data_IF_272597432070
#
_entry.id   IF_272597432070
#
_cell.length_a   1.000
_cell.length_b   1.000
_cell.length_c   1.000
_cell.angle_alpha   90.00
_cell.angle_beta   90.00
_cell.angle_gamma   90.00
#
_symmetry.space_group_name_H-M   'P 1'
#
loop_
_entity.id
_entity.type
_entity.pdbx_description
1 polymer ?
#
# COMPACT_ATOMS: atom_id res chain seq x y z
N UNK A 1 32.24 -29.79 3.58
CA UNK A 1 30.52 -29.44 3.26
C UNK A 1 29.73 -28.38 4.03
N UNK A 2 29.25 -27.58 3.44
CA UNK A 2 28.60 -26.14 4.33
C UNK A 2 27.22 -27.30 4.56
N UNK A 3 27.04 -27.30 5.73
CA UNK A 3 25.24 -27.37 6.54
C UNK A 3 24.75 -26.64 5.98
N UNK A 4 24.07 -26.73 5.09
CA UNK A 4 22.80 -25.72 4.92
C UNK A 4 21.91 -25.98 6.47
N UNK A 5 22.40 -24.94 7.28
CA UNK A 5 20.94 -25.06 8.56
C UNK A 5 20.25 -24.08 7.82
N UNK A 6 18.95 -24.59 7.92
CA UNK A 6 17.34 -23.97 7.27
C UNK A 6 17.11 -22.77 7.97
N UNK A 7 17.00 -21.46 7.31
CA UNK A 7 16.54 -20.16 8.48
C UNK A 7 15.19 -20.78 8.93
N UNK A 8 15.23 -20.40 10.21
CA UNK A 8 14.04 -20.24 11.22
C UNK A 8 13.42 -19.44 11.24
N UNK A 9 11.77 -18.93 11.14
CA UNK A 9 10.84 -18.11 10.72
C UNK A 9 10.27 -18.30 12.23
N UNK A 10 10.30 -17.05 12.86
CA UNK A 10 9.21 -16.41 14.30
C UNK A 10 8.56 -15.51 14.39
N UNK A 11 7.63 -15.77 15.29
CA UNK A 11 6.95 -14.45 14.82
C UNK A 11 5.43 -14.37 13.92
N UNK A 12 5.28 -15.44 12.98
CA UNK A 12 4.26 -15.56 11.85
C UNK A 12 2.88 -15.00 12.49
N UNK A 13 2.32 -15.74 13.58
CA UNK A 13 1.00 -15.75 13.81
C UNK A 13 0.89 -14.09 14.58
N UNK A 14 2.09 -12.99 14.36
CA UNK A 14 1.51 -11.75 15.00
C UNK A 14 0.77 -10.67 14.42
N UNK A 15 0.87 -11.05 12.93
CA UNK A 15 -0.05 -10.30 11.95
C UNK A 15 0.21 -8.54 12.78
N UNK A 16 1.00 -7.75 12.99
CA UNK A 16 1.42 -6.92 12.87
C UNK A 16 2.57 -6.42 13.81
N UNK A 17 3.03 -5.01 13.67
CA UNK A 17 4.31 -4.75 14.30
C UNK A 17 3.95 -4.60 15.84
N UNK A 18 3.09 -4.34 16.25
CA UNK A 18 2.86 -3.92 17.95
C UNK A 18 2.77 -5.63 18.61
N UNK A 19 2.59 -6.30 18.07
CA UNK A 19 1.99 -8.01 18.69
C UNK A 19 3.46 -8.40 18.37
N UNK A 20 4.45 -8.17 17.02
CA UNK A 20 5.43 -8.92 16.70
C UNK A 20 6.31 -8.06 17.65
N UNK A 21 6.66 -6.86 17.94
CA UNK A 21 7.40 -6.36 18.99
C UNK A 21 7.51 -7.06 20.40
N UNK A 22 6.28 -6.86 21.14
CA UNK A 22 6.14 -7.96 22.01
C UNK A 22 6.46 -8.88 22.01
N UNK A 23 6.35 -10.09 20.98
CA UNK A 23 7.16 -11.27 20.92
C UNK A 23 8.14 -11.19 20.97
N UNK A 24 9.37 -10.52 20.46
CA UNK A 24 10.23 -10.01 20.25
C UNK A 24 11.07 -10.09 21.57
N UNK A 25 10.62 -8.87 22.21
CA UNK A 25 10.73 -8.78 24.12
C UNK A 25 10.63 -9.94 24.85
N UNK A 26 9.49 -10.88 24.77
CA UNK A 26 9.34 -11.97 25.33
C UNK A 26 10.48 -13.04 25.23
N UNK A 27 10.79 -13.10 24.11
CA UNK A 27 11.29 -14.40 23.20
C UNK A 27 13.10 -14.02 23.09
N UNK A 28 13.39 -12.96 22.56
CA UNK A 28 14.62 -12.69 21.91
C UNK A 28 15.56 -12.70 22.77
N UNK A 29 15.11 -12.64 23.68
CA UNK A 29 16.40 -12.46 25.26
C UNK A 29 16.84 -14.02 25.59
N UNK A 30 16.20 -14.90 25.38
CA UNK A 30 15.75 -16.68 25.52
C UNK A 30 16.94 -17.55 24.57
N UNK A 31 16.66 -16.78 23.45
CA UNK A 31 17.44 -17.52 22.27
C UNK A 31 18.69 -17.17 22.33
N UNK A 32 19.15 -16.22 22.95
CA UNK A 32 20.70 -15.38 23.29
C UNK A 32 21.51 -15.57 24.69
N UNK A 33 20.71 -16.51 25.64
CA UNK A 33 20.74 -16.23 26.93
C UNK A 33 22.30 -16.54 27.30
N UNK A 34 23.10 -17.72 26.68
CA UNK A 34 24.35 -18.24 26.34
C UNK A 34 25.30 -16.99 26.51
N UNK A 35 24.86 -15.89 25.45
CA UNK A 35 25.82 -14.84 24.70
C UNK A 35 26.00 -14.11 26.23
N UNK A 36 27.15 -12.50 26.25
CA UNK A 36 27.01 -11.95 27.00
C UNK A 36 26.18 -10.63 26.54
N UNK A 37 26.23 -10.55 25.05
CA UNK A 37 25.18 -9.66 24.74
C UNK A 37 24.73 -10.14 23.77
N UNK A 38 23.03 -9.91 23.10
CA UNK A 38 22.28 -9.78 22.37
C UNK A 38 22.63 -9.40 21.04
N UNK A 39 22.84 -9.72 19.84
CA UNK A 39 23.09 -8.74 18.34
C UNK A 39 22.08 -8.05 18.16
N UNK A 40 22.00 -7.03 17.79
CA UNK A 40 21.33 -6.44 16.76
C UNK A 40 20.54 -6.65 16.19
N UNK A 41 19.30 -6.26 15.66
CA UNK A 41 18.09 -6.99 15.20
C UNK A 41 18.51 -6.22 14.14
N UNK A 42 18.66 -6.81 12.73
CA UNK A 42 18.60 -6.06 11.19
C UNK A 42 16.66 -5.81 10.89
N UNK A 43 16.35 -4.78 10.76
CA UNK A 43 14.62 -4.41 10.07
C UNK A 43 14.85 -3.65 9.01
N UNK A 44 14.40 -4.17 8.00
CA UNK A 44 14.66 -4.49 6.71
C UNK A 44 13.03 -3.63 6.09
N UNK A 45 13.15 -2.39 6.05
CA UNK A 45 12.34 -1.29 5.94
C UNK A 45 11.36 -0.95 4.60
N UNK A 46 10.55 -0.28 4.63
CA UNK A 46 10.02 0.91 3.05
C UNK A 46 10.87 2.19 4.22
N UNK A 47 10.24 3.24 2.89
CA UNK A 47 10.66 4.27 3.38
C UNK A 47 9.67 4.95 4.18
N UNK A 48 8.54 4.81 4.27
CA UNK A 48 7.05 4.91 4.49
C UNK A 48 6.68 4.16 5.40
N UNK A 49 7.00 4.03 6.59
CA UNK A 49 6.75 3.22 7.79
C UNK A 49 6.84 3.72 9.20
N UNK A 50 5.76 2.86 9.82
CA UNK A 50 5.23 2.89 11.29
C UNK A 50 6.73 2.65 12.10
N UNK A 51 7.07 3.64 13.30
CA UNK A 51 8.62 2.80 13.96
C UNK A 51 8.15 2.20 14.54
N UNK A 52 6.77 1.80 15.51
CA UNK A 52 5.87 0.88 16.54
C UNK A 52 7.38 -0.21 16.98
N UNK A 53 8.16 -0.81 16.21
CA UNK A 53 9.06 -2.33 16.07
C UNK A 53 10.38 -1.34 17.11
N UNK A 54 10.77 -0.50 16.47
CA UNK A 54 12.36 0.27 16.79
C UNK A 54 12.10 0.47 18.23
N UNK A 55 10.84 1.83 18.32
CA UNK A 55 10.22 2.32 19.50
C UNK A 55 10.30 1.38 21.02
N UNK A 56 9.49 0.47 20.10
CA UNK A 56 9.04 -0.70 21.81
C UNK A 56 10.05 -1.43 22.04
N UNK A 57 10.97 -1.98 21.20
CA UNK A 57 12.28 -2.90 21.47
C UNK A 57 13.42 -1.87 22.28
N UNK A 58 13.85 -0.26 21.91
CA UNK A 58 14.66 0.64 22.44
C UNK A 58 14.17 1.47 23.34
N UNK A 59 13.16 1.39 23.63
CA UNK A 59 12.25 1.98 24.65
C UNK A 59 13.81 1.84 26.14
N UNK A 60 13.82 3.23 26.05
CA UNK A 60 14.58 3.38 27.49
C UNK A 60 14.31 3.20 28.77
N UNK A 61 12.30 3.25 28.98
CA UNK A 61 12.45 2.78 30.26
C UNK A 61 12.45 1.03 30.19
N UNK A 62 12.57 0.64 29.39
CA UNK A 62 12.77 -0.93 29.70
C UNK A 62 13.96 -1.06 30.38
N UNK A 63 14.35 -2.31 31.34
CA UNK A 63 15.31 -2.91 31.58
C UNK A 63 16.50 -3.32 31.00
N UNK A 64 17.72 -2.76 30.98
CA UNK A 64 18.49 -2.88 29.80
C UNK A 64 18.78 -4.03 29.13
N UNK A 65 18.97 -5.19 29.98
CA UNK A 65 18.48 -6.88 29.62
C UNK A 65 17.75 -7.51 28.61
N UNK A 66 16.49 -6.26 28.91
CA UNK A 66 15.36 -6.48 27.90
C UNK A 66 15.40 -5.39 26.35
N UNK A 67 15.94 -4.45 26.61
CA UNK A 67 16.37 -3.72 25.73
C UNK A 67 16.78 -4.21 24.57
N UNK A 68 16.65 -4.18 23.21
CA UNK A 68 17.31 -4.61 22.00
C UNK A 68 17.75 -3.55 20.88
N UNK A 69 18.66 -3.57 20.88
CA UNK A 69 19.21 -2.81 19.31
C UNK A 69 18.58 -3.39 18.17
N UNK A 70 17.94 -2.09 17.53
CA UNK A 70 17.55 -2.07 15.86
C UNK A 70 18.25 -1.19 15.41
N UNK A 71 18.90 -1.97 14.23
CA UNK A 71 19.55 -1.62 12.97
C UNK A 71 18.63 -1.66 11.73
N UNK A 72 17.94 -0.13 11.43
CA UNK A 72 17.20 -0.08 10.21
C UNK A 72 18.18 0.16 8.91
N UNK A 73 17.62 -0.94 7.69
CA UNK A 73 17.49 -0.46 6.61
C UNK A 73 16.79 -0.59 5.56
N UNK A 74 16.72 0.76 5.04
CA UNK A 74 15.52 1.29 3.92
C UNK A 74 15.98 0.32 2.61
N UNK A 75 15.05 -0.60 2.33
CA UNK A 75 15.34 -1.43 1.26
C UNK A 75 14.12 -1.56 0.09
N UNK A 76 13.28 -0.53 0.03
CA UNK A 76 12.27 -0.12 -0.78
C UNK A 76 11.64 1.30 -0.44
N UNK A 77 11.37 1.65 -1.63
CA UNK A 77 10.31 3.21 -1.27
C UNK A 77 8.87 2.50 -1.97
N UNK A 78 8.01 3.51 -1.47
CA UNK A 78 7.13 3.54 -2.53
C UNK A 78 6.70 4.65 -3.19
N UNK A 79 6.03 4.47 -4.99
CA UNK A 79 5.76 5.67 -5.50
C UNK A 79 5.36 5.45 -6.91
N UNK A 80 5.18 5.99 -7.45
CA UNK A 80 4.97 5.79 -9.11
C UNK A 80 6.23 5.23 -10.04
N UNK A 81 5.99 4.23 -10.12
CA UNK A 81 6.85 3.23 -11.10
C UNK A 81 7.33 4.57 -12.46
N UNK A 82 8.61 4.45 -12.65
CA UNK A 82 9.04 5.33 -13.61
C UNK A 82 8.37 4.97 -15.08
N UNK A 83 8.07 4.01 -15.08
CA UNK A 83 7.49 3.20 -16.61
C UNK A 83 5.90 3.11 -16.58
N UNK A 84 5.14 3.86 -15.45
CA UNK A 84 3.08 3.45 -15.18
C UNK A 84 3.32 4.30 -16.42
N UNK A 85 3.48 5.12 -16.75
CA UNK A 85 2.88 6.07 -18.17
C UNK A 85 2.83 5.68 -19.65
N UNK A 86 3.63 4.93 -19.24
CA UNK A 86 4.31 3.90 -20.64
C UNK A 86 3.19 2.69 -20.95
N UNK A 87 3.38 2.01 -19.75
CA UNK A 87 2.65 0.84 -19.68
C UNK A 87 1.03 1.23 -19.29
N UNK A 88 0.43 2.22 -18.75
CA UNK A 88 -0.55 2.75 -18.73
C UNK A 88 -1.25 3.00 -19.70
N UNK A 89 -0.48 3.54 -21.00
CA UNK A 89 -0.86 4.18 -21.80
C UNK A 89 -1.34 2.63 -22.95
N UNK A 90 -0.47 1.81 -22.75
CA UNK A 90 -0.14 0.58 -23.87
C UNK A 90 -1.50 -0.24 -23.31
N UNK A 91 -1.75 -0.24 -22.05
CA UNK A 91 -3.20 -0.55 -21.66
C UNK A 91 -4.17 0.39 -21.93
N UNK A 92 -4.65 1.06 -22.20
CA UNK A 92 -5.12 2.02 -23.16
C UNK A 92 -5.82 1.70 -24.03
N UNK A 93 -4.76 1.52 -25.12
CA UNK A 93 -4.91 1.20 -26.37
C UNK A 93 -4.96 -0.09 -26.41
N UNK A 94 -4.14 -1.22 -26.13
CA UNK A 94 -4.88 -2.75 -26.08
C UNK A 94 -6.36 -2.98 -25.78
N UNK A 95 -6.84 -1.95 -25.05
CA UNK A 95 -8.53 -2.10 -24.66
C UNK A 95 -9.13 -1.06 -25.34
N UNK A 96 -9.16 -0.30 -26.24
CA UNK A 96 -9.71 1.16 -27.14
C UNK A 96 -11.02 0.39 -27.64
N UNK A 97 -10.99 -0.89 -28.04
CA UNK A 97 -12.22 -1.36 -28.59
C UNK A 97 -13.27 -2.08 -27.74
N UNK A 98 -12.80 -2.05 -26.24
CA UNK A 98 -13.47 -2.51 -24.90
C UNK A 98 -14.52 -1.22 -25.03
N UNK A 99 -16.01 -2.21 -24.67
CA UNK A 99 -17.37 -0.76 -24.31
C UNK A 99 -17.45 -0.46 -23.61
N UNK A 100 -16.62 -1.16 -22.10
CA UNK A 100 -16.20 -0.48 -20.91
C UNK A 100 -15.05 -0.85 -20.50
N UNK A 101 -14.64 0.02 -19.83
CA UNK A 101 -13.15 -0.43 -19.09
C UNK A 101 -13.28 0.14 -17.70
N UNK A 102 -12.80 -0.49 -16.71
CA UNK A 102 -12.53 -0.38 -15.14
C UNK A 102 -10.97 0.23 -14.54
N UNK A 103 -10.66 1.15 -14.25
CA UNK A 103 -9.36 1.46 -13.67
C UNK A 103 -10.10 1.42 -11.68
N UNK A 104 -8.83 0.40 -11.70
CA UNK A 104 -8.82 0.43 -10.00
C UNK A 104 -7.98 1.18 -9.28
N UNK A 105 -7.85 2.17 -8.46
CA UNK A 105 -6.98 3.02 -7.92
C UNK A 105 -6.96 2.37 -6.50
N UNK A 106 -5.72 1.93 -5.56
CA UNK A 106 -5.49 1.65 -4.70
C UNK A 106 -5.09 2.40 -3.18
N UNK A 107 -4.42 3.93 -4.36
CA UNK A 107 -4.23 4.74 -3.02
C UNK A 107 -4.08 5.67 -3.38
N UNK A 108 -3.67 6.74 -2.73
CA UNK A 108 -3.50 8.24 -3.26
C UNK A 108 -2.32 8.49 -4.33
N UNK A 109 -1.08 7.67 -4.10
CA UNK A 109 0.06 8.12 -4.79
C UNK A 109 -0.37 7.83 -6.35
N UNK A 110 -1.26 6.79 -6.67
CA UNK A 110 -1.83 6.64 -8.22
C UNK A 110 -2.26 7.33 -8.91
N UNK A 111 -3.15 8.42 -8.15
CA UNK A 111 -4.37 8.95 -8.64
C UNK A 111 -3.75 9.73 -9.66
N UNK A 112 -2.76 10.64 -9.38
CA UNK A 112 -2.61 11.91 -10.73
C UNK A 112 -1.49 11.21 -11.83
N UNK A 113 -1.05 10.50 -11.36
CA UNK A 113 -0.71 9.40 -12.43
C UNK A 113 -1.83 8.25 -13.55
N UNK A 114 -2.56 8.44 -12.89
CA UNK A 114 -3.68 7.57 -13.61
C UNK A 114 -4.71 8.46 -14.58
N UNK A 115 -4.72 10.06 -13.36
CA UNK A 115 -6.04 11.26 -14.20
C UNK A 115 -5.26 11.83 -15.19
N UNK A 116 -3.33 11.79 -15.28
CA UNK A 116 -2.81 12.08 -16.30
C UNK A 116 -2.96 11.19 -17.72
N UNK A 117 -2.20 9.62 -17.39
CA UNK A 117 -2.57 9.34 -18.57
C UNK A 117 -3.82 8.62 -18.99
N UNK A 118 -5.63 9.12 -18.46
CA UNK A 118 -6.52 9.21 -18.88
C UNK A 118 -7.42 10.42 -19.94
N UNK A 119 -5.79 11.22 -19.51
CA UNK A 119 -6.27 12.36 -20.20
C UNK A 119 -7.32 13.63 -19.61
N UNK A 120 -7.38 13.48 -18.22
CA UNK A 120 -8.83 14.15 -17.06
C UNK A 120 -8.58 15.32 -16.74
N UNK A 121 -6.83 15.18 -16.31
CA UNK A 121 -6.48 16.72 -16.00
C UNK A 121 -6.55 17.46 -16.98
N UNK A 122 -7.06 18.63 -16.42
CA UNK A 122 -6.72 20.24 -16.74
C UNK A 122 -5.59 21.06 -16.36
N UNK A 123 -4.40 20.79 -17.27
CA UNK A 123 -3.46 21.18 -16.58
C UNK A 123 -3.09 22.75 -16.44
N UNK A 124 -3.98 23.66 -16.93
CA UNK A 124 -3.96 25.02 -15.74
C UNK A 124 -4.45 25.24 -14.38
N UNK A 125 -5.37 23.90 -13.88
CA UNK A 125 -5.97 23.81 -12.62
C UNK A 125 -5.31 22.50 -11.45
N UNK A 126 -5.23 21.55 -12.88
CA UNK A 126 -4.69 20.59 -11.82
C UNK A 126 -6.05 19.70 -11.71
N UNK A 127 -7.46 19.87 -11.86
CA UNK A 127 -8.56 19.26 -11.53
C UNK A 127 -9.02 18.39 -12.96
N UNK A 128 -10.13 17.68 -12.59
CA UNK A 128 -10.16 16.78 -13.73
C UNK A 128 -11.72 18.01 -14.18
N UNK A 129 -11.27 17.82 -16.00
CA UNK A 129 -12.35 18.46 -16.89
C UNK A 129 -13.50 18.13 -16.43
N UNK A 130 -14.43 19.31 -17.07
CA UNK A 130 -16.36 19.22 -16.88
C UNK A 130 -16.28 17.80 -17.90
N UNK A 131 -15.93 18.09 -18.74
CA UNK A 131 -16.13 17.62 -20.12
C UNK A 131 -15.59 15.97 -19.94
N UNK A 132 -14.68 15.52 -19.09
CA UNK A 132 -13.83 14.53 -19.79
C UNK A 132 -14.68 13.04 -18.61
N UNK A 133 -15.96 13.86 -18.33
CA UNK A 133 -17.04 12.48 -17.78
C UNK A 133 -18.02 11.88 -18.70
N UNK A 134 -18.19 13.05 -19.69
CA UNK A 134 -19.41 12.89 -20.63
C UNK A 134 -19.42 11.63 -21.32
N UNK A 135 -20.05 10.63 -21.97
CA UNK A 135 -19.63 9.43 -22.59
C UNK A 135 -18.84 8.60 -22.87
N UNK A 136 -17.71 8.31 -21.85
CA UNK A 136 -16.97 8.08 -21.18
C UNK A 136 -16.90 6.62 -21.17
N UNK A 137 -15.84 5.52 -21.69
CA UNK A 137 -16.00 4.18 -21.54
C UNK A 137 -15.04 3.59 -20.43
N UNK A 138 -14.50 4.69 -19.31
CA UNK A 138 -13.51 4.40 -18.16
C UNK A 138 -14.04 4.64 -17.31
N UNK A 139 -14.68 3.88 -16.31
CA UNK A 139 -15.18 4.11 -15.07
C UNK A 139 -14.15 3.80 -13.82
N UNK A 140 -14.02 4.70 -12.49
CA UNK A 140 -13.30 4.59 -11.70
C UNK A 140 -13.53 3.93 -10.33
N UNK A 141 -13.16 2.80 -9.92
CA UNK A 141 -13.56 2.14 -8.49
C UNK A 141 -12.37 2.62 -7.52
N UNK A 142 -12.17 2.66 -6.85
CA UNK A 142 -11.40 3.22 -5.43
C UNK A 142 -11.49 1.89 -4.59
N UNK A 143 -10.39 1.20 -4.23
CA UNK A 143 -10.09 0.03 -2.78
C UNK A 143 -11.29 0.20 -1.68
N UNK A 144 -11.42 2.17 -1.32
CA UNK A 144 -11.54 2.30 -0.39
C UNK A 144 -12.00 3.69 0.00
N UNK A 145 -12.19 4.54 1.72
CA UNK A 145 -12.69 5.66 1.69
C UNK A 145 -11.26 6.89 1.46
N UNK A 146 -10.44 6.19 1.79
CA UNK A 146 -8.96 6.98 1.62
C UNK A 146 -8.85 7.64 0.53
N UNK A 147 -8.58 6.95 -0.59
CA UNK A 147 -8.23 6.96 -2.02
C UNK A 147 -9.47 7.84 -2.65
N UNK A 148 -11.25 7.25 -2.44
CA UNK A 148 -12.30 8.00 -2.91
C UNK A 148 -12.01 9.50 -2.51
N UNK A 149 -11.38 10.06 -1.08
CA UNK A 149 -11.53 11.47 0.01
C UNK A 149 -10.10 12.15 -1.27
N UNK A 150 -9.10 11.18 -1.28
CA UNK A 150 -8.23 12.04 -1.73
C UNK A 150 -8.74 12.24 -3.49
N UNK A 151 -8.95 11.51 -4.05
CA UNK A 151 -9.66 12.09 -5.38
C UNK A 151 -10.61 13.46 -5.42
N UNK A 152 -11.56 13.32 -4.39
CA UNK A 152 -12.57 14.44 -4.53
C UNK A 152 -12.06 15.83 -3.74
N UNK A 153 -10.97 15.57 -3.13
CA UNK A 153 -10.02 17.04 -2.47
C UNK A 153 -9.57 17.23 -3.06
N UNK A 154 -8.47 16.73 -3.93
CA UNK A 154 -7.46 16.95 -4.69
C UNK A 154 -7.99 16.91 -6.24
N UNK A 155 -8.83 16.54 -6.84
CA UNK A 155 -9.01 16.92 -8.18
C UNK A 155 -10.43 17.18 -8.56
N UNK A 156 -11.47 17.37 -7.73
CA UNK A 156 -12.77 17.50 -7.54
C UNK A 156 -13.36 16.22 -8.25
N UNK A 157 -13.03 14.67 -8.44
CA UNK A 157 -13.15 13.85 -8.76
C UNK A 157 -13.96 12.85 -7.85
N UNK A 158 -15.07 12.63 -8.20
CA UNK A 158 -16.26 11.61 -7.55
C UNK A 158 -15.85 10.11 -8.56
N UNK A 159 -15.27 9.02 -7.72
CA UNK A 159 -14.94 8.04 -8.33
C UNK A 159 -16.47 7.12 -8.83
N UNK A 160 -16.88 6.56 -9.94
CA UNK A 160 -18.01 5.44 -9.78
C UNK A 160 -18.44 4.55 -8.63
N UNK A 161 -17.27 4.00 -8.29
CA UNK A 161 -17.47 3.20 -7.02
C UNK A 161 -16.44 3.58 -5.92
N UNK A 162 -17.02 3.15 -5.12
CA UNK A 162 -15.99 3.04 -3.88
C UNK A 162 -16.46 1.80 -3.44
N UNK A 163 -15.61 0.61 -2.80
CA UNK A 163 -15.44 -0.64 -2.43
C UNK A 163 -15.96 -0.28 -0.83
N UNK A 164 -16.86 -0.81 -0.24
CA UNK A 164 -17.49 -0.83 0.71
C UNK A 164 -16.25 -1.36 2.14
N UNK A 165 -16.14 -2.56 1.12
CA UNK A 165 -14.75 -3.05 2.27
C UNK A 165 -13.70 -3.12 1.73
N UNK A 166 -12.61 -3.02 1.98
CA UNK A 166 -11.18 -3.21 1.61
C UNK A 166 -10.42 -4.07 0.54
N UNK A 167 -11.14 -4.98 -0.46
CA UNK A 167 -10.66 -6.28 -0.53
C UNK A 167 -11.46 -6.50 -2.16
N UNK A 168 -10.62 -7.59 -2.99
CA UNK A 168 -10.84 -7.50 -4.67
C UNK A 168 -12.39 -8.25 -4.58
N UNK A 169 -13.03 -9.04 -3.50
CA UNK A 169 -14.57 -9.20 -3.60
C UNK A 169 -15.44 -7.32 -3.30
N UNK A 170 -15.16 -6.85 -2.52
CA UNK A 170 -15.59 -5.88 -2.20
C UNK A 170 -15.85 -4.69 -3.44
N UNK A 171 -14.39 -4.85 -4.52
CA UNK A 171 -14.44 -3.99 -5.39
C UNK A 171 -15.57 -4.56 -6.40
N UNK A 172 -15.43 -5.76 -6.55
CA UNK A 172 -16.08 -6.68 -7.97
C UNK A 172 -17.63 -6.39 -7.43
N UNK A 173 -18.20 -6.33 -6.11
CA UNK A 173 -19.48 -6.26 -5.79
C UNK A 173 -19.83 -4.64 -6.28
N UNK A 174 -18.81 -3.89 -5.89
CA UNK A 174 -19.43 -2.36 -6.07
C UNK A 174 -19.52 -2.31 -7.84
N UNK A 175 -18.65 -2.54 -8.41
CA UNK A 175 -18.55 -2.62 -9.74
C UNK A 175 -20.26 -3.28 -10.06
N UNK A 176 -20.35 -4.62 -10.07
CA UNK A 176 -21.98 -4.85 -10.31
C UNK A 176 -22.75 -4.44 -10.22
N UNK A 177 -23.02 -3.90 -9.11
CA UNK A 177 -23.83 -3.19 -8.44
C UNK A 177 -23.88 -1.69 -9.38
N UNK A 178 -22.85 -1.06 -9.62
CA UNK A 178 -23.08 0.04 -10.67
C UNK A 178 -23.15 -0.11 -11.66
N UNK A 179 -22.84 -1.22 -12.62
CA UNK A 179 -23.22 -1.90 -13.70
C UNK A 179 -24.42 -2.34 -13.81
N UNK A 180 -25.65 -3.04 -12.64
CA UNK A 180 -26.89 -3.18 -12.49
C UNK A 180 -27.83 -2.43 -12.60
N UNK A 181 -27.34 -1.09 -11.90
CA UNK A 181 -27.98 0.10 -11.78
C UNK A 181 -28.16 0.83 -12.92
N UNK A 182 -27.22 0.32 -14.19
CA UNK A 182 -27.22 1.38 -15.68
C UNK A 182 -28.09 0.33 -16.23
N UNK A 183 -28.75 -0.49 -15.91
CA UNK A 183 -29.71 -0.59 -16.76
C UNK A 183 -31.36 -0.67 -16.73
#
# INVERSE_FOLDING_TARGET
MATHTPLQIFGEHTGNGDALAKYILKHYGQWYQDRPTKPPLLFLVGEQRRDIIPKTLMDTTLPSEKRTQVDEVVVYGTGVMESFPQDFEKHLKDTEDRPTRWVVVFSPTGCEGMLRGLGMLDESTGKVKKDGLEGRKTFIATIGPTTRDFLRRTFNLYPDVCAEEPSPAGVQRGILDFMGMQR
#
